data_IF_522469896913
#
_entry.id   IF_522469896913
#
_cell.length_a   1.000
_cell.length_b   1.000
_cell.length_c   1.000
_cell.angle_alpha   90.00
_cell.angle_beta   90.00
_cell.angle_gamma   90.00
#
_symmetry.space_group_name_H-M   'P 1'
#
loop_
_entity.id
_entity.type
_entity.pdbx_description
1 polymer ?
#
# COMPACT_ATOMS: atom_id res chain seq x y z
N UNK A 1 -18.92 -6.92 -11.98
CA UNK A 1 -18.40 -6.47 -10.99
C UNK A 1 -18.48 -7.03 -9.56
N UNK A 2 -17.06 -8.05 -9.84
CA UNK A 2 -17.52 -8.59 -8.53
C UNK A 2 -16.77 -8.04 -6.99
N UNK A 3 -17.57 -7.35 -6.50
CA UNK A 3 -17.40 -6.48 -5.16
C UNK A 3 -17.46 -8.18 -4.41
N UNK A 4 -15.84 -8.55 -3.65
CA UNK A 4 -16.01 -9.87 -2.49
C UNK A 4 -16.72 -9.41 -1.78
N UNK A 5 -17.94 -10.68 -1.18
CA UNK A 5 -18.86 -9.93 -0.15
C UNK A 5 -18.01 -10.63 1.26
N UNK A 6 -16.72 -9.93 1.45
CA UNK A 6 -16.48 -10.63 2.67
C UNK A 6 -16.48 -9.63 3.74
N UNK A 7 -16.81 -9.41 5.02
CA UNK A 7 -17.42 -8.74 5.68
C UNK A 7 -15.96 -8.03 6.43
N UNK A 8 -15.75 -6.78 5.80
CA UNK A 8 -14.59 -6.06 6.58
C UNK A 8 -15.03 -5.67 8.08
N UNK A 9 -15.72 -6.32 8.73
CA UNK A 9 -15.78 -5.80 10.14
C UNK A 9 -15.15 -6.41 11.24
N UNK A 10 -13.79 -7.16 11.21
CA UNK A 10 -13.03 -7.54 12.59
C UNK A 10 -11.93 -6.46 12.40
N UNK A 11 -12.91 -5.33 13.52
CA UNK A 11 -11.76 -4.50 14.43
C UNK A 11 -11.58 -4.58 15.47
N UNK A 12 -9.43 -5.22 15.95
CA UNK A 12 -9.62 -4.93 17.25
C UNK A 12 -8.73 -3.81 17.73
N UNK A 13 -8.91 -3.25 18.59
CA UNK A 13 -8.45 -1.89 19.05
C UNK A 13 -7.44 -2.54 20.21
N UNK A 14 -6.53 -2.28 20.89
CA UNK A 14 -5.19 -1.04 20.55
C UNK A 14 -4.07 -1.59 20.63
N UNK A 15 -2.99 -0.88 20.63
CA UNK A 15 -1.84 -0.20 21.22
C UNK A 15 -1.43 0.69 20.18
N UNK A 16 -0.82 1.94 21.17
CA UNK A 16 -0.03 2.93 20.69
C UNK A 16 1.55 2.85 20.29
N UNK A 17 2.11 3.21 19.01
CA UNK A 17 3.39 2.65 18.72
C UNK A 17 3.14 1.99 17.83
N UNK A 18 3.95 1.86 16.44
CA UNK A 18 4.16 1.02 15.85
C UNK A 18 4.72 -0.49 15.99
N UNK A 19 4.29 -1.74 15.77
CA UNK A 19 4.68 -2.90 16.48
C UNK A 19 5.22 -3.56 14.84
N UNK A 20 5.76 -4.97 15.27
CA UNK A 20 5.57 -5.88 13.65
C UNK A 20 4.52 -6.47 13.51
N UNK A 21 3.83 -6.60 12.14
CA UNK A 21 2.94 -7.02 11.68
C UNK A 21 2.80 -8.73 12.07
N UNK A 22 1.68 -9.73 12.13
CA UNK A 22 1.90 -10.75 11.72
C UNK A 22 2.39 -11.15 10.54
N UNK A 23 2.89 -12.43 10.55
CA UNK A 23 2.99 -13.19 8.92
C UNK A 23 1.87 -13.19 8.15
N UNK A 24 1.22 -12.51 7.20
CA UNK A 24 -0.15 -12.87 6.63
C UNK A 24 -1.65 -12.06 6.93
N UNK A 25 -0.69 -10.83 8.03
CA UNK A 25 -1.71 -10.27 8.97
C UNK A 25 -2.23 -9.01 7.86
N UNK A 26 -1.71 -8.95 6.96
CA UNK A 26 -2.41 -7.80 6.20
C UNK A 26 -2.04 -8.13 4.52
N UNK A 27 -2.75 -9.49 4.37
CA UNK A 27 -2.66 -10.08 2.62
C UNK A 27 -2.86 -9.45 1.96
N UNK A 28 -3.42 -8.17 1.79
CA UNK A 28 -3.68 -7.00 0.74
C UNK A 28 -2.52 -6.05 0.25
N UNK A 29 -1.40 -6.20 1.11
CA UNK A 29 -0.33 -5.44 0.90
C UNK A 29 1.07 -5.65 -0.20
N UNK A 30 0.89 -4.57 -0.85
CA UNK A 30 2.29 -4.89 -2.12
C UNK A 30 3.44 -3.75 -1.80
N UNK A 31 4.26 -4.71 -2.08
CA UNK A 31 5.66 -3.96 -2.16
C UNK A 31 5.95 -3.17 -3.57
N UNK A 32 5.93 -1.93 -4.01
CA UNK A 32 6.47 -1.60 -5.11
C UNK A 32 8.05 -1.51 -5.11
N UNK A 33 8.49 -2.01 -6.05
CA UNK A 33 10.08 -2.49 -6.46
C UNK A 33 10.45 -1.50 -7.76
N UNK A 34 11.49 -0.92 -7.56
CA UNK A 34 12.17 -0.08 -8.75
C UNK A 34 13.64 -0.39 -8.06
N UNK A 35 14.32 -0.70 -9.42
CA UNK A 35 16.29 -0.68 -9.93
C UNK A 35 16.26 -2.25 -8.38
N UNK A 36 15.10 -3.07 -8.05
CA UNK A 36 15.26 -3.62 -7.27
C UNK A 36 15.49 -3.89 -5.55
N UNK A 37 14.97 -2.06 -5.50
CA UNK A 37 14.62 -2.11 -4.17
C UNK A 37 13.35 -1.29 -3.53
N UNK A 38 12.45 -1.26 -2.78
CA UNK A 38 11.53 -0.81 -2.18
C UNK A 38 11.19 0.15 -2.10
N UNK A 39 10.07 0.72 -2.56
CA UNK A 39 10.09 2.21 -2.80
C UNK A 39 8.59 3.10 -2.64
N UNK A 40 7.96 2.06 -2.60
CA UNK A 40 6.50 2.50 -2.38
C UNK A 40 5.63 1.41 -2.02
N UNK A 41 4.49 1.87 -1.32
CA UNK A 41 3.21 0.60 -1.22
C UNK A 41 2.29 0.52 -2.16
N UNK A 42 1.39 -0.41 -1.91
CA UNK A 42 0.18 -0.71 -2.97
C UNK A 42 -0.49 -1.46 -2.32
N UNK A 43 -1.87 -1.49 -2.76
CA UNK A 43 -3.36 -2.16 -2.02
C UNK A 43 -3.64 -3.21 -2.84
N UNK A 44 -3.59 -4.62 -2.93
CA UNK A 44 -4.68 -5.60 -3.92
C UNK A 44 -6.06 -5.23 -3.44
N UNK A 45 -6.79 -4.81 -4.82
CA UNK A 45 -8.11 -4.43 -4.68
C UNK A 45 -9.45 -5.62 -5.36
N UNK A 46 -8.03 -6.36 -6.72
CA UNK A 46 -9.03 -7.36 -7.11
C UNK A 46 -7.61 -8.23 -7.51
N UNK A 47 -8.06 -9.67 -8.18
CA UNK A 47 -7.10 -10.07 -8.95
C UNK A 47 -5.94 -9.16 -9.72
N UNK A 48 -6.51 -8.44 -10.77
CA UNK A 48 -6.13 -7.34 -11.71
C UNK A 48 -5.63 -6.49 -11.23
N UNK A 49 -6.09 -5.38 -10.14
CA UNK A 49 -6.09 -4.40 -9.85
C UNK A 49 -5.26 -4.29 -8.78
N UNK A 50 -4.25 -3.34 -8.51
CA UNK A 50 -3.58 -2.67 -7.42
C UNK A 50 -3.68 -1.30 -7.19
N UNK A 51 -4.06 -1.06 -6.47
CA UNK A 51 -4.46 0.33 -5.90
C UNK A 51 -3.26 1.24 -5.31
N UNK A 52 -2.77 2.41 -5.90
CA UNK A 52 -1.05 2.94 -5.04
C UNK A 52 -1.59 4.33 -5.14
N UNK A 53 -0.55 5.25 -4.62
CA UNK A 53 -0.48 6.82 -4.76
C UNK A 53 0.00 7.25 -6.32
N UNK A 54 -0.60 8.41 -6.59
CA UNK A 54 -0.28 8.82 -8.23
C UNK A 54 1.09 9.23 -8.29
N UNK A 55 1.88 9.59 -7.22
CA UNK A 55 3.45 9.97 -6.96
C UNK A 55 4.32 9.03 -7.01
N UNK A 56 3.71 7.54 -6.25
CA UNK A 56 4.05 6.44 -7.08
C UNK A 56 4.70 5.58 -8.62
N UNK A 57 4.04 6.33 -9.53
CA UNK A 57 4.10 6.04 -10.90
C UNK A 57 5.16 7.19 -10.94
N UNK A 58 5.71 7.91 -10.73
CA UNK A 58 6.37 9.09 -10.86
C UNK A 58 7.81 8.89 -10.85
N UNK A 59 8.57 9.24 -11.80
CA UNK A 59 10.19 8.82 -12.24
C UNK A 59 11.21 9.56 -11.64
N UNK A 60 11.19 10.52 -10.53
CA UNK A 60 11.76 12.16 -10.43
C UNK A 60 11.99 12.96 -10.86
N UNK A 61 11.68 12.99 -12.55
CA UNK A 61 11.84 14.10 -13.09
C UNK A 61 10.11 14.58 -13.88
N UNK A 62 9.46 14.63 -12.82
CA UNK A 62 7.93 15.33 -13.08
C UNK A 62 7.24 14.72 -14.35
N UNK A 63 7.60 13.27 -14.63
CA UNK A 63 7.12 11.90 -15.86
C UNK A 63 6.45 10.81 -15.08
N UNK A 64 5.08 10.45 -15.64
CA UNK A 64 5.29 9.36 -15.25
C UNK A 64 6.00 7.89 -15.77
N UNK A 65 6.48 7.11 -15.17
CA UNK A 65 7.02 5.76 -15.35
C UNK A 65 6.52 4.56 -16.36
N UNK A 66 7.13 3.87 -17.35
CA UNK A 66 6.31 2.78 -18.11
C UNK A 66 6.38 1.87 -17.00
N UNK A 67 5.35 1.19 -17.03
CA UNK A 67 5.17 -0.27 -16.65
C UNK A 67 6.43 -1.08 -16.29
N UNK A 68 7.49 -1.20 -17.06
CA UNK A 68 8.20 -1.98 -17.16
C UNK A 68 9.83 -1.52 -15.98
N UNK A 69 9.37 -0.34 -15.58
CA UNK A 69 10.50 0.53 -14.61
C UNK A 69 9.65 0.01 -13.33
N UNK A 70 8.41 -0.58 -13.01
CA UNK A 70 7.72 -1.07 -11.35
C UNK A 70 7.68 -2.69 -11.28
N UNK A 71 7.77 -3.16 -10.31
CA UNK A 71 7.38 -4.51 -10.21
C UNK A 71 6.76 -3.98 -8.80
N UNK A 72 5.71 -5.68 -8.49
CA UNK A 72 4.86 -5.54 -7.62
C UNK A 72 5.30 -7.10 -6.78
N UNK A 73 5.86 -6.53 -5.62
CA UNK A 73 5.79 -8.08 -4.77
C UNK A 73 4.39 -8.56 -3.93
N UNK A 74 4.09 -9.44 -3.89
CA UNK A 74 2.66 -9.84 -2.58
C UNK A 74 2.81 -10.82 -1.93
N UNK A 75 2.27 -10.63 -0.88
CA UNK A 75 2.94 -12.03 -0.05
C UNK A 75 3.70 -11.59 0.50
N UNK A 76 4.61 -10.72 0.83
CA UNK A 76 5.52 -10.16 1.08
C UNK A 76 6.04 -10.09 2.96
N UNK A 77 6.32 -10.29 3.62
CA UNK A 77 6.85 -9.89 4.74
C UNK A 77 8.18 -9.41 5.34
N UNK A 78 9.11 -9.70 4.86
CA UNK A 78 10.64 -9.06 4.67
C UNK A 78 11.03 -8.64 3.08
N UNK A 79 11.47 -7.69 3.58
CA UNK A 79 11.91 -6.99 2.44
C UNK A 79 13.72 -8.04 2.05
N UNK A 80 14.02 -8.20 3.24
CA UNK A 80 15.07 -9.31 2.53
C UNK A 80 14.63 -10.44 2.05
N UNK A 81 13.59 -11.11 2.34
CA UNK A 81 13.03 -12.46 1.19
C UNK A 81 13.48 -11.61 0.23
N UNK A 82 12.65 -10.99 -0.66
CA UNK A 82 12.86 -11.02 -1.97
C UNK A 82 14.63 -10.63 -2.65
N UNK A 83 15.40 -10.00 -1.36
CA UNK A 83 16.97 -10.47 -1.54
C UNK A 83 17.12 -11.86 -1.93
N UNK A 84 17.14 -12.56 -1.05
CA UNK A 84 17.37 -14.34 -0.46
C UNK A 84 16.62 -14.67 -1.73
N UNK A 85 15.73 -14.24 -2.54
CA UNK A 85 15.26 -15.40 -4.17
C UNK A 85 13.82 -15.52 -3.74
N UNK A 86 12.68 -14.43 -4.29
CA UNK A 86 11.22 -15.09 -4.78
C UNK A 86 11.29 -16.00 -5.31
N UNK A 87 11.32 -17.52 -4.92
CA UNK A 87 10.97 -19.01 -5.18
C UNK A 87 11.75 -19.74 -4.45
N UNK A 88 11.69 -19.50 -3.39
CA UNK A 88 12.27 -20.38 -2.10
C UNK A 88 11.13 -20.53 -1.15
N UNK A 89 10.17 -20.06 -0.80
CA UNK A 89 9.09 -19.35 0.07
C UNK A 89 8.10 -19.74 -0.46
N UNK A 90 6.59 -20.18 -0.15
CA UNK A 90 5.15 -20.38 -0.79
C UNK A 90 4.56 -19.19 -0.26
N UNK A 91 4.74 -17.95 -0.22
CA UNK A 91 3.58 -16.90 0.28
C UNK A 91 4.49 -15.89 -0.95
N UNK A 92 5.60 -15.45 -1.23
CA UNK A 92 5.51 -14.20 -1.76
C UNK A 92 5.74 -14.38 -3.58
N UNK A 93 5.21 -13.69 -3.98
CA UNK A 93 5.10 -13.47 -5.56
C UNK A 93 5.53 -12.29 -6.22
N UNK A 94 6.24 -12.01 -7.03
CA UNK A 94 6.47 -11.39 -7.87
C UNK A 94 5.24 -10.88 -9.08
N UNK A 95 4.91 -10.06 -9.63
CA UNK A 95 3.98 -9.14 -10.37
C UNK A 95 4.31 -8.29 -11.07
N UNK A 96 4.13 -8.07 -12.43
CA UNK A 96 4.27 -7.20 -13.66
C UNK A 96 3.05 -6.90 -14.24
N UNK A 97 3.13 -5.59 -14.36
CA UNK A 97 2.36 -4.18 -14.27
C UNK A 97 2.17 -4.17 -16.12
N UNK A 98 1.15 -4.28 -16.85
CA UNK A 98 0.57 -4.16 -18.42
C UNK A 98 -0.05 -2.66 -18.52
N UNK A 99 0.04 -1.79 -17.65
CA UNK A 99 -0.74 -0.43 -17.61
C UNK A 99 -0.45 -0.04 -16.22
N UNK A 100 -0.12 1.37 -16.01
CA UNK A 100 -0.37 2.62 -15.19
C UNK A 100 -1.20 3.39 -15.22
N UNK A 101 -2.47 3.66 -14.28
CA UNK A 101 -3.42 4.15 -15.06
C UNK A 101 -3.57 5.13 -13.65
N UNK A 102 -2.72 6.49 -13.77
CA UNK A 102 -3.44 7.53 -12.61
C UNK A 102 -4.93 8.29 -13.27
N UNK A 103 -5.24 8.58 -11.68
CA UNK A 103 -5.65 9.78 -11.95
C UNK A 103 -6.50 10.49 -12.93
N UNK A 104 -7.61 10.85 -13.78
CA UNK A 104 -7.82 11.73 -14.77
C UNK A 104 -7.01 13.59 -14.51
N UNK A 105 -6.90 13.66 -13.32
CA UNK A 105 -7.05 14.98 -13.06
C UNK A 105 -5.64 15.08 -11.95
N UNK A 106 -4.91 14.06 -12.00
CA UNK A 106 -3.24 13.54 -11.01
C UNK A 106 -2.36 14.31 -12.21
N UNK A 107 -0.93 15.02 -11.77
CA UNK A 107 0.11 15.35 -12.40
C UNK A 107 1.08 15.32 -11.82
N UNK A 108 2.42 14.74 -12.12
CA UNK A 108 3.69 14.33 -11.35
C UNK A 108 3.92 16.04 -10.63
N UNK A 109 3.80 17.16 -11.12
CA UNK A 109 4.03 18.33 -10.00
C UNK A 109 3.03 18.59 -9.14
N UNK A 110 1.41 18.17 -8.70
CA UNK A 110 0.51 18.26 -8.06
C UNK A 110 0.70 17.24 -7.12
N UNK A 111 0.26 17.58 -5.50
CA UNK A 111 -0.08 16.87 -4.61
C UNK A 111 -1.69 16.31 -4.68
N UNK A 112 -2.50 17.06 -5.46
CA UNK A 112 -3.95 16.79 -5.83
C UNK A 112 -4.48 15.53 -6.49
N UNK A 113 -5.46 14.88 -6.03
CA UNK A 113 -5.76 13.34 -6.55
C UNK A 113 -4.87 12.76 -6.63
N UNK A 114 -3.70 12.38 -5.53
CA UNK A 114 -2.64 11.37 -5.25
C UNK A 114 -2.90 9.93 -5.50
N UNK A 115 -3.28 9.21 -6.36
CA UNK A 115 -4.12 8.06 -6.33
C UNK A 115 -3.96 7.38 -8.44
N UNK A 116 -3.67 6.31 -8.46
CA UNK A 116 -3.54 5.58 -9.12
C UNK A 116 -3.90 4.01 -9.13
N UNK A 117 -3.90 3.66 -10.26
CA UNK A 117 -4.29 1.80 -10.40
C UNK A 117 -3.51 1.23 -11.65
N UNK A 118 -2.82 0.25 -10.91
CA UNK A 118 -1.72 -0.94 -11.42
C UNK A 118 -2.20 -2.05 -12.23
N UNK A 119 -2.92 -2.40 -13.08
CA UNK A 119 -3.12 -3.15 -14.03
C UNK A 119 -2.23 -4.52 -14.17
N UNK A 120 -2.57 -5.55 -13.40
CA UNK A 120 -1.74 -6.45 -13.39
C UNK A 120 -1.69 -7.54 -15.32
N UNK A 121 -0.30 -7.87 -15.70
CA UNK A 121 -0.61 -8.64 -16.86
C UNK A 121 -0.81 -9.92 -16.59
N UNK A 122 -0.57 -10.11 -15.57
CA UNK A 122 -1.34 -11.72 -14.89
C UNK A 122 -2.14 -11.57 -13.87
N UNK A 123 -3.68 -12.00 -13.81
CA UNK A 123 -4.10 -12.06 -12.63
C UNK A 123 -3.40 -12.57 -11.35
N UNK A 124 -3.84 -12.29 -9.84
CA UNK A 124 -3.13 -12.95 -8.72
C UNK A 124 -4.07 -13.79 -8.68
N UNK A 125 -3.78 -15.49 -7.76
CA UNK A 125 -4.25 -16.41 -7.48
C UNK A 125 -4.91 -15.60 -5.97
N UNK A 126 -5.60 -15.51 -5.76
CA UNK A 126 -6.14 -15.23 -3.89
C UNK A 126 -5.89 -17.11 -3.31
N UNK A 127 -5.04 -16.71 -1.92
CA UNK A 127 -4.91 -17.58 -0.89
C UNK A 127 -4.91 -17.44 0.10
N UNK A 128 -4.38 -17.96 1.18
CA UNK A 128 -4.27 -17.47 2.72
C UNK A 128 -3.44 -16.01 2.81
N UNK A 129 -2.15 -15.80 2.17
CA UNK A 129 -1.07 -14.82 2.18
C UNK A 129 -1.54 -13.80 1.12
N UNK A 130 -2.77 -13.84 0.25
CA UNK A 130 -2.79 -13.16 -0.99
C UNK A 130 -4.60 -12.90 -0.75
N UNK A 131 -4.80 -11.66 -0.43
CA UNK A 131 -6.00 -11.29 -0.37
C UNK A 131 -6.31 -9.95 -0.69
N UNK A 132 -7.33 -9.28 -1.70
CA UNK A 132 -7.86 -7.91 -1.70
C UNK A 132 -8.48 -7.86 -0.72
N UNK A 133 -8.30 -6.14 -0.59
CA UNK A 133 -9.09 -5.64 0.34
C UNK A 133 -9.95 -4.91 -0.16
N UNK A 134 -11.13 -4.08 0.99
CA UNK A 134 -12.13 -3.88 0.84
C UNK A 134 -12.09 -2.06 0.26
N UNK A 135 -12.52 -2.05 -1.10
CA UNK A 135 -12.89 -0.81 -1.46
C UNK A 135 -14.51 -0.03 -0.49
N UNK A 136 -14.36 1.24 0.36
CA UNK A 136 -16.11 1.81 0.60
C UNK A 136 -16.71 1.89 -0.73
N UNK A 137 -17.95 1.94 -0.31
CA UNK A 137 -18.83 2.24 -1.58
C UNK A 137 -19.60 3.42 -0.71
N UNK A 138 -20.18 4.42 -2.06
CA UNK A 138 -20.55 5.60 -1.76
C UNK A 138 -21.88 5.45 -0.76
N UNK A 139 -22.32 4.35 -0.49
CA UNK A 139 -23.67 3.91 0.16
C UNK A 139 -23.22 4.20 1.55
N UNK A 140 -23.53 5.18 2.64
CA UNK A 140 -22.84 5.19 3.87
C UNK A 140 -22.07 5.69 4.47
N UNK A 141 -21.41 6.76 3.99
CA UNK A 141 -20.57 7.79 4.23
C UNK A 141 -20.67 7.97 6.32
N UNK A 142 -20.23 6.92 6.29
CA UNK A 142 -20.31 7.38 8.30
C UNK A 142 -18.96 8.19 8.46
N UNK A 143 -18.96 9.31 9.06
CA UNK A 143 -17.81 9.84 8.94
C UNK A 143 -17.44 8.85 10.27
N UNK A 144 -15.70 8.73 9.99
CA UNK A 144 -14.35 8.04 10.39
C UNK A 144 -13.99 8.68 11.24
N UNK A 145 -14.11 10.28 12.19
CA UNK A 145 -13.74 11.01 12.41
C UNK A 145 -13.88 10.56 14.15
N UNK A 146 -12.58 10.93 15.09
CA UNK A 146 -12.25 9.79 16.19
C UNK A 146 -11.91 8.35 16.27
N UNK A 147 -12.20 8.03 15.25
CA UNK A 147 -12.22 6.69 15.32
C UNK A 147 -10.58 6.03 15.03
N UNK A 148 -10.17 5.27 15.19
CA UNK A 148 -8.93 4.32 14.76
C UNK A 148 -9.12 3.82 13.57
N UNK A 149 -7.68 4.10 12.96
CA UNK A 149 -7.51 3.57 11.81
C UNK A 149 -5.93 2.11 11.86
N UNK A 150 -6.02 1.82 11.42
CA UNK A 150 -4.49 0.86 10.97
C UNK A 150 -3.69 1.48 9.74
N UNK A 151 -2.49 1.62 9.87
CA UNK A 151 -1.56 1.78 8.41
C UNK A 151 -0.01 0.95 8.82
N UNK A 152 0.31 0.31 7.68
CA UNK A 152 1.04 -0.46 7.96
C UNK A 152 2.30 -0.21 6.51
N UNK A 153 3.01 -0.89 6.69
CA UNK A 153 4.11 -0.89 5.47
C UNK A 153 5.19 -0.97 5.83
N UNK A 154 6.28 -1.09 5.22
CA UNK A 154 8.28 -1.32 5.62
C UNK A 154 8.67 0.21 5.45
N UNK A 155 7.62 1.09 6.02
CA UNK A 155 8.62 2.50 5.49
C UNK A 155 9.61 2.69 7.25
N UNK A 156 9.69 4.03 7.16
CA UNK A 156 10.40 4.75 8.52
C UNK A 156 10.03 4.65 9.44
N UNK A 157 10.75 4.00 10.57
CA UNK A 157 9.94 3.56 11.76
C UNK A 157 10.43 5.07 12.82
N UNK A 158 11.14 6.12 12.71
CA UNK A 158 12.07 7.02 13.38
C UNK A 158 11.45 8.16 12.28
N UNK A 159 11.33 9.27 13.00
CA UNK A 159 10.98 10.71 11.93
C UNK A 159 12.78 11.22 11.84
N UNK A 160 13.49 11.11 12.54
CA UNK A 160 14.70 11.18 11.85
C UNK A 160 15.88 10.04 11.04
N UNK A 161 14.77 10.62 9.57
CA UNK A 161 16.00 9.82 8.53
C UNK A 161 17.36 9.95 8.03
N UNK A 162 17.85 10.77 8.89
CA UNK A 162 19.43 10.40 8.85
C UNK A 162 20.26 10.01 9.55
N UNK A 163 19.22 8.66 10.55
CA UNK A 163 19.97 7.94 11.58
C UNK A 163 19.36 6.64 11.52
N UNK A 164 18.71 6.30 10.41
CA UNK A 164 18.00 4.87 10.65
C UNK A 164 17.93 4.46 9.19
N UNK A 165 17.63 2.81 8.86
CA UNK A 165 17.15 2.56 7.89
C UNK A 165 15.65 2.24 7.83
N UNK A 166 14.63 1.98 6.60
CA UNK A 166 13.43 1.13 6.28
C UNK A 166 13.40 0.09 7.09
N UNK A 167 11.96 0.01 7.77
CA UNK A 167 11.46 -1.53 8.23
C UNK A 167 12.29 -2.67 7.61
N UNK A 168 12.86 -3.45 7.54
CA UNK A 168 12.56 -4.88 6.96
C UNK A 168 11.49 -5.54 7.14
N UNK A 169 11.00 -6.09 8.21
CA UNK A 169 9.64 -6.33 8.67
C UNK A 169 8.45 -5.38 8.19
N UNK A 170 7.32 -6.04 7.70
CA UNK A 170 6.10 -5.47 7.86
C UNK A 170 5.60 -4.81 9.46
N UNK A 171 5.51 -3.38 9.08
CA UNK A 171 4.83 -2.91 10.67
C UNK A 171 3.42 -2.36 10.47
N UNK A 172 2.90 -2.25 11.45
CA UNK A 172 1.45 -1.94 11.83
C UNK A 172 1.34 -1.12 12.75
N UNK A 173 0.85 0.61 12.66
CA UNK A 173 1.08 1.41 13.51
C UNK A 173 -1.32 1.42 14.15
N UNK A 174 -1.42 2.01 14.79
CA UNK A 174 -2.93 1.76 15.01
C UNK A 174 -3.01 3.53 15.60
N UNK A 175 -3.60 4.74 14.44
CA UNK A 175 -3.94 5.96 14.28
C UNK A 175 -5.12 6.64 14.44
N UNK A 176 -5.33 8.05 15.33
CA UNK A 176 -6.61 8.30 15.60
C UNK A 176 -7.09 8.97 14.05
N UNK A 177 -7.85 9.13 13.43
CA UNK A 177 -8.61 9.51 12.57
C UNK A 177 -8.84 10.83 12.52
N UNK A 178 -7.96 11.81 12.47
CA UNK A 178 -8.08 13.35 12.82
C UNK A 178 -9.31 13.97 11.64
N UNK A 179 -10.05 14.94 11.96
CA UNK A 179 -11.11 15.66 10.98
C UNK A 179 -10.51 16.33 10.27
N UNK A 180 -10.79 16.89 9.14
CA UNK A 180 -10.07 17.83 8.15
C UNK A 180 -9.54 19.20 8.65
N UNK A 181 -10.51 19.59 9.04
CA UNK A 181 -9.95 21.21 10.26
C UNK A 181 -8.60 20.81 10.87
N UNK A 182 -8.51 19.68 11.91
CA UNK A 182 -7.13 19.70 12.32
C UNK A 182 -6.17 19.24 11.76
N UNK A 183 -6.37 18.49 10.65
CA UNK A 183 -5.54 18.37 9.66
C UNK A 183 -5.44 19.23 8.85
N UNK A 184 -5.71 20.48 8.52
CA UNK A 184 -5.03 21.19 7.89
C UNK A 184 -4.46 22.28 8.64
N UNK A 185 -4.97 22.48 9.65
CA UNK A 185 -4.24 23.54 11.03
C UNK A 185 -2.52 22.97 11.21
N UNK A 186 -2.33 21.10 11.12
CA UNK A 186 -1.13 21.17 11.23
C UNK A 186 -0.14 21.07 10.20
N UNK A 187 -1.36 21.33 8.79
CA UNK A 187 -0.02 21.70 7.81
C UNK A 187 0.72 22.50 8.09
N UNK A 188 -0.12 23.95 8.40
CA UNK A 188 0.42 25.61 8.19
C UNK A 188 1.17 25.96 9.24
N UNK A 189 1.46 24.97 10.68
CA UNK A 189 2.63 24.81 11.32
C UNK A 189 3.88 24.82 10.97
#
# INVERSE_FOLDING_TARGET
MIVTNQPCSVRNPKIVGGSEAERNEMPFMVSLMRRGGHFCGGTIISERWILTAGHCICNGLQQFMKPTQIQGVVGLHSIKEYLNGIGNGPDALRVDFKNLVPHPQYDCNDVKHDIALLELVQPVRFSAHIQPSCVGSDEGHRSLEQEYGTVSGWGWTHENQAENDRSDVLRKATVKIWNNEACQRSYRS
#
